data_IF_852336306757
#
_entry.id   IF_852336306757
#
_cell.length_a   1.000
_cell.length_b   1.000
_cell.length_c   1.000
_cell.angle_alpha   90.00
_cell.angle_beta   90.00
_cell.angle_gamma   90.00
#
_symmetry.space_group_name_H-M   'P 1'
#
loop_
_entity.id
_entity.type
_entity.pdbx_description
1 polymer ?
#
# COMPACT_ATOMS: atom_id res chain seq x y z
N UNK A 1 -1.25 1.01 -24.07
CA UNK A 1 -0.71 2.22 -24.13
C UNK A 1 -1.10 3.50 -23.08
N UNK A 2 -0.30 4.07 -22.55
CA UNK A 2 -0.51 5.21 -21.74
C UNK A 2 -1.09 6.57 -22.43
N UNK A 3 -2.54 6.60 -22.82
CA UNK A 3 -3.17 7.75 -23.21
C UNK A 3 -3.35 9.11 -22.08
N UNK A 4 -3.08 9.30 -21.01
CA UNK A 4 -3.36 10.40 -20.16
C UNK A 4 -2.03 10.11 -19.13
N UNK A 5 -1.97 11.12 -18.58
CA UNK A 5 -1.04 12.03 -17.73
C UNK A 5 -2.37 12.75 -16.41
N UNK A 6 -2.88 12.51 -15.50
CA UNK A 6 -3.83 13.20 -15.28
C UNK A 6 -3.64 14.01 -13.83
N UNK A 7 -2.18 13.82 -13.39
CA UNK A 7 -1.82 14.64 -12.22
C UNK A 7 -0.45 15.46 -12.61
N UNK A 8 -0.46 16.25 -11.54
CA UNK A 8 1.10 17.05 -11.79
C UNK A 8 2.09 16.44 -11.00
N UNK A 9 3.28 16.73 -11.72
CA UNK A 9 4.55 16.22 -10.88
C UNK A 9 5.02 16.98 -9.80
N UNK A 10 5.45 16.73 -8.41
CA UNK A 10 5.38 17.38 -7.30
C UNK A 10 4.23 18.07 -6.48
N UNK A 11 3.05 17.65 -7.38
CA UNK A 11 1.66 17.95 -5.97
C UNK A 11 1.09 17.17 -5.36
N UNK A 12 0.29 17.48 -4.26
CA UNK A 12 0.02 16.29 -3.73
C UNK A 12 -1.36 16.12 -4.53
N UNK A 13 -1.66 14.34 -4.14
CA UNK A 13 -2.56 13.58 -4.45
C UNK A 13 -3.50 12.89 -3.33
N UNK A 14 -4.79 12.24 -4.03
CA UNK A 14 -5.74 12.10 -2.58
C UNK A 14 -5.39 10.45 -3.03
N UNK A 15 -6.10 9.98 -2.02
CA UNK A 15 -5.93 8.46 -2.58
C UNK A 15 -7.52 7.90 -3.07
N UNK A 16 -7.35 6.83 -4.20
CA UNK A 16 -8.29 6.98 -5.25
C UNK A 16 -8.06 7.71 -6.27
N UNK A 17 -7.34 9.03 -6.07
CA UNK A 17 -6.85 9.96 -7.11
C UNK A 17 -6.25 9.19 -8.49
N UNK A 18 -7.42 9.37 -10.05
CA UNK A 18 -6.49 8.72 -11.08
C UNK A 18 -4.98 9.63 -11.32
N UNK A 19 -4.27 8.76 -11.43
CA UNK A 19 -3.58 9.43 -12.05
C UNK A 19 -2.53 8.89 -13.64
N UNK A 20 -3.12 7.88 -13.89
CA UNK A 20 -2.79 7.57 -15.25
C UNK A 20 -4.06 6.97 -16.38
N UNK A 21 -4.39 6.75 -17.60
CA UNK A 21 -5.23 6.28 -17.94
C UNK A 21 -4.37 5.75 -18.97
N UNK A 22 -5.02 4.29 -19.16
CA UNK A 22 -4.54 3.31 -20.28
C UNK A 22 -5.58 2.97 -21.08
N UNK A 23 -5.34 2.85 -22.04
CA UNK A 23 -6.33 2.19 -23.49
C UNK A 23 -7.26 0.84 -23.06
N UNK A 24 -8.20 1.54 -22.88
CA UNK A 24 -9.21 0.86 -22.18
C UNK A 24 -10.00 0.13 -23.23
N UNK A 25 -10.24 0.46 -24.33
CA UNK A 25 -10.61 -0.35 -25.94
C UNK A 25 -10.62 -2.01 -25.81
N UNK A 26 -9.33 -2.43 -25.59
CA UNK A 26 -9.45 -4.02 -25.68
C UNK A 26 -10.03 -4.46 -24.35
N UNK A 27 -9.99 -3.84 -23.27
CA UNK A 27 -10.53 -4.25 -22.24
C UNK A 27 -12.14 -4.09 -21.73
N UNK A 28 -12.77 -3.23 -22.44
CA UNK A 28 -14.29 -3.04 -22.39
C UNK A 28 -14.52 -4.02 -23.69
N UNK A 29 -13.98 -4.28 -24.73
CA UNK A 29 -14.64 -5.23 -25.86
C UNK A 29 -14.09 -6.89 -24.76
N UNK A 30 -13.23 -7.32 -23.96
CA UNK A 30 -13.06 -8.01 -23.72
C UNK A 30 -14.11 -8.51 -22.18
N UNK A 31 -14.76 -7.62 -21.84
CA UNK A 31 -15.54 -7.30 -20.62
C UNK A 31 -16.88 -7.76 -21.42
N UNK A 32 -17.00 -7.13 -22.41
CA UNK A 32 -18.61 -7.23 -23.53
C UNK A 32 -18.50 -8.61 -24.18
N UNK A 33 -17.37 -9.43 -23.92
CA UNK A 33 -17.23 -10.86 -24.43
C UNK A 33 -17.77 -11.80 -23.53
N UNK A 34 -16.95 -11.90 -22.31
CA UNK A 34 -17.35 -12.43 -20.74
C UNK A 34 -18.97 -12.27 -20.20
N UNK A 35 -19.71 -11.37 -20.68
CA UNK A 35 -20.95 -10.81 -20.67
C UNK A 35 -21.76 -11.81 -21.55
N UNK A 36 -21.59 -11.45 -22.32
CA UNK A 36 -21.81 -12.51 -23.75
C UNK A 36 -22.15 -13.69 -23.23
N UNK A 37 -20.66 -13.89 -23.16
CA UNK A 37 -20.24 -15.68 -22.64
C UNK A 37 -21.11 -16.20 -21.30
N UNK A 38 -21.45 -15.42 -20.10
CA UNK A 38 -22.22 -15.32 -19.49
C UNK A 38 -23.52 -15.53 -19.31
N UNK A 39 -24.36 -14.71 -20.08
CA UNK A 39 -25.86 -14.87 -20.73
C UNK A 39 -26.18 -16.01 -21.36
N UNK A 40 -24.83 -16.50 -22.49
CA UNK A 40 -25.23 -17.73 -23.21
C UNK A 40 -25.20 -19.45 -21.66
N UNK A 41 -23.96 -18.84 -21.02
CA UNK A 41 -24.64 -20.09 -19.97
C UNK A 41 -25.59 -19.92 -18.98
N UNK A 42 -26.31 -18.94 -18.79
CA UNK A 42 -27.17 -18.60 -17.75
C UNK A 42 -28.11 -19.35 -18.60
N UNK A 43 -28.51 -18.93 -20.24
CA UNK A 43 -29.30 -19.89 -21.12
C UNK A 43 -29.67 -21.07 -21.05
N UNK A 44 -28.74 -21.60 -20.90
CA UNK A 44 -28.20 -23.28 -20.77
C UNK A 44 -28.33 -23.59 -19.58
N UNK A 45 -28.64 -22.98 -18.88
CA UNK A 45 -28.54 -23.32 -16.95
C UNK A 45 -30.35 -23.34 -17.43
N UNK A 46 -31.24 -22.50 -17.53
CA UNK A 46 -32.72 -21.91 -17.74
C UNK A 46 -32.96 -23.32 -17.67
N UNK A 47 -32.79 -23.93 -19.23
CA UNK A 47 -33.22 -24.44 -20.05
C UNK A 47 -33.01 -26.02 -19.45
N UNK A 48 -31.35 -26.18 -18.61
CA UNK A 48 -31.56 -27.57 -17.46
C UNK A 48 -32.22 -27.70 -16.50
N UNK A 49 -32.18 -26.91 -15.92
CA UNK A 49 -33.34 -26.17 -14.91
C UNK A 49 -34.39 -26.77 -15.26
N UNK A 50 -35.34 -26.23 -16.05
CA UNK A 50 -36.67 -26.47 -16.54
C UNK A 50 -36.60 -28.18 -17.00
N UNK A 51 -35.72 -28.60 -17.80
CA UNK A 51 -36.00 -29.96 -18.11
C UNK A 51 -35.58 -31.12 -16.83
N UNK A 52 -34.18 -30.69 -15.71
CA UNK A 52 -34.17 -31.54 -14.26
C UNK A 52 -36.14 -31.61 -13.71
N UNK A 53 -36.50 -30.32 -14.02
CA UNK A 53 -37.50 -30.13 -12.66
C UNK A 53 -38.91 -30.81 -13.43
N UNK A 54 -38.91 -31.13 -14.96
CA UNK A 54 -39.70 -32.20 -15.51
C UNK A 54 -39.33 -33.00 -15.41
N UNK A 55 -38.36 -33.88 -15.33
CA UNK A 55 -37.66 -35.41 -15.27
C UNK A 55 -38.37 -35.19 -13.68
N UNK A 56 -38.07 -34.91 -12.51
CA UNK A 56 -38.46 -35.13 -11.15
C UNK A 56 -40.06 -34.74 -11.22
N UNK A 57 -40.47 -34.15 -11.72
CA UNK A 57 -41.78 -34.40 -11.84
C UNK A 57 -42.48 -35.33 -12.45
N UNK A 58 -42.01 -35.91 -13.42
CA UNK A 58 -42.57 -37.32 -14.51
C UNK A 58 -42.07 -38.51 -13.39
N UNK A 59 -40.91 -38.37 -12.93
CA UNK A 59 -40.50 -39.69 -11.85
C UNK A 59 -41.27 -39.84 -11.08
N UNK A 60 -41.54 -38.72 -10.21
CA UNK A 60 -42.98 -39.08 -8.99
C UNK A 60 -44.26 -39.86 -9.34
N UNK A 61 -44.57 -39.52 -10.59
CA UNK A 61 -45.56 -40.32 -11.26
C UNK A 61 -45.64 -41.20 -12.07
N UNK A 62 -44.08 -42.01 -11.97
CA UNK A 62 -43.19 -43.13 -12.36
C UNK A 62 -43.17 -43.00 -14.02
N UNK A 63 -43.14 -42.12 -14.94
CA UNK A 63 -43.46 -42.20 -15.97
C UNK A 63 -41.96 -42.02 -16.79
N UNK A 64 -41.15 -41.70 -15.91
CA UNK A 64 -39.45 -42.01 -16.10
C UNK A 64 -38.62 -42.78 -15.46
N UNK A 65 -37.34 -43.21 -15.96
CA UNK A 65 -36.50 -44.18 -14.93
C UNK A 65 -35.46 -43.24 -14.16
N UNK A 66 -35.37 -43.74 -13.02
CA UNK A 66 -34.44 -43.38 -12.32
C UNK A 66 -32.87 -42.60 -12.61
N UNK A 67 -32.52 -42.98 -13.48
CA UNK A 67 -31.67 -42.85 -14.26
C UNK A 67 -31.82 -41.74 -15.36
N UNK A 68 -32.78 -41.66 -15.66
CA UNK A 68 -33.22 -40.45 -16.99
C UNK A 68 -33.33 -39.11 -15.63
N UNK A 69 -33.84 -39.22 -14.54
CA UNK A 69 -34.10 -38.20 -13.66
C UNK A 69 -32.58 -37.56 -13.05
N UNK A 70 -31.78 -38.81 -12.86
CA UNK A 70 -30.06 -38.24 -12.28
C UNK A 70 -29.64 -37.60 -12.90
N UNK A 71 -29.79 -38.13 -14.51
CA UNK A 71 -28.64 -37.36 -15.20
C UNK A 71 -29.55 -35.77 -15.62
N UNK A 72 -30.59 -35.56 -15.74
CA UNK A 72 -31.08 -34.50 -16.12
C UNK A 72 -30.68 -33.41 -14.56
N UNK A 73 -30.99 -33.95 -13.59
CA UNK A 73 -30.13 -33.28 -12.23
C UNK A 73 -28.67 -32.84 -12.26
N UNK A 74 -28.30 -34.02 -12.73
CA UNK A 74 -26.48 -33.63 -12.91
C UNK A 74 -26.35 -32.83 -14.53
N UNK A 75 -26.92 -32.45 -14.90
CA UNK A 75 -26.65 -31.76 -16.43
C UNK A 75 -27.29 -30.54 -15.73
N UNK A 76 -27.96 -30.19 -15.35
CA UNK A 76 -28.42 -29.08 -14.35
C UNK A 76 -27.32 -28.29 -13.14
N UNK A 77 -26.99 -29.04 -12.50
CA UNK A 77 -25.38 -29.36 -12.09
C UNK A 77 -24.43 -28.75 -12.22
N UNK A 78 -24.40 -29.47 -13.59
CA UNK A 78 -22.83 -28.75 -14.82
C UNK A 78 -23.42 -27.60 -15.12
N UNK A 79 -24.07 -27.33 -15.44
CA UNK A 79 -24.84 -26.01 -15.80
C UNK A 79 -24.78 -24.95 -15.34
N UNK A 80 -24.97 -25.29 -13.79
CA UNK A 80 -24.89 -24.08 -12.99
C UNK A 80 -23.21 -23.81 -12.43
N UNK A 81 -22.80 -25.27 -12.30
CA UNK A 81 -20.89 -24.61 -12.57
C UNK A 81 -20.32 -23.91 -13.65
N UNK A 82 -20.99 -24.13 -14.66
CA UNK A 82 -20.55 -23.23 -16.15
C UNK A 82 -20.95 -21.77 -15.87
N UNK A 83 -21.89 -21.49 -15.50
CA UNK A 83 -22.55 -20.38 -15.12
C UNK A 83 -21.75 -19.53 -13.97
N UNK A 84 -21.15 -19.86 -13.11
CA UNK A 84 -20.40 -19.73 -11.59
C UNK A 84 -19.02 -19.06 -12.33
N UNK A 85 -18.53 -20.04 -13.76
CA UNK A 85 -17.14 -20.24 -14.23
C UNK A 85 -17.40 -18.69 -14.86
N UNK A 86 -18.17 -18.51 -15.68
CA UNK A 86 -18.53 -17.31 -16.67
C UNK A 86 -18.39 -16.14 -15.87
N UNK A 87 -18.99 -16.19 -14.95
CA UNK A 87 -19.40 -15.08 -13.67
C UNK A 87 -18.07 -14.63 -13.44
N UNK A 88 -17.19 -15.63 -12.56
CA UNK A 88 -15.69 -15.57 -12.36
C UNK A 88 -14.78 -14.52 -13.53
N UNK A 89 -15.17 -15.47 -15.11
CA UNK A 89 -14.40 -14.52 -15.82
C UNK A 89 -15.14 -13.16 -16.64
N UNK A 90 -16.27 -12.82 -15.95
CA UNK A 90 -16.69 -11.42 -16.12
C UNK A 90 -16.04 -10.57 -15.30
N UNK A 91 -15.37 -10.79 -13.59
CA UNK A 91 -14.96 -10.33 -12.99
C UNK A 91 -13.69 -9.79 -13.07
N UNK A 92 -13.01 -11.17 -13.41
CA UNK A 92 -11.95 -11.12 -14.03
C UNK A 92 -11.50 -9.76 -14.77
N UNK A 93 -12.31 -9.52 -16.24
CA UNK A 93 -12.72 -8.83 -17.44
C UNK A 93 -12.69 -7.46 -16.39
N UNK A 94 -13.66 -7.30 -15.69
CA UNK A 94 -14.02 -5.97 -15.13
C UNK A 94 -13.04 -5.67 -13.85
N UNK A 95 -12.19 -6.48 -13.17
CA UNK A 95 -10.80 -5.90 -12.59
C UNK A 95 -9.78 -5.97 -13.56
N UNK A 96 -9.71 -6.13 -14.92
CA UNK A 96 -8.92 -6.04 -15.82
C UNK A 96 -9.09 -4.45 -16.28
N UNK A 97 -10.51 -4.42 -16.75
CA UNK A 97 -10.38 -2.90 -17.11
C UNK A 97 -10.27 -1.63 -15.98
N UNK A 98 -10.47 -2.09 -14.62
CA UNK A 98 -10.52 -1.13 -13.48
C UNK A 98 -8.89 -0.70 -13.42
N UNK A 99 -7.87 -1.96 -13.68
CA UNK A 99 -6.68 -1.60 -14.12
C UNK A 99 -6.12 -0.43 -14.84
N UNK A 100 -7.36 -0.17 -16.10
CA UNK A 100 -6.68 1.30 -16.83
C UNK A 100 -6.60 2.31 -16.40
N UNK A 101 -7.34 2.44 -15.12
CA UNK A 101 -7.35 3.34 -14.05
C UNK A 101 -6.60 3.09 -13.28
N UNK A 102 -5.06 3.73 -13.03
CA UNK A 102 -4.03 3.79 -12.42
C UNK A 102 -4.44 4.86 -11.61
N UNK A 103 -4.64 4.71 -9.83
CA UNK A 103 -5.38 5.67 -8.99
C UNK A 103 -4.13 5.42 -8.19
N UNK A 104 -3.66 6.82 -7.19
CA UNK A 104 -3.48 6.31 -6.33
C UNK A 104 -3.45 5.69 -4.86
N UNK A 105 -2.61 4.76 -4.36
CA UNK A 105 -3.21 3.79 -2.91
C UNK A 105 -3.21 4.67 -1.97
N UNK A 106 -2.33 5.87 -2.02
CA UNK A 106 -2.38 6.71 -0.57
C UNK A 106 -2.18 7.96 -0.58
N UNK A 107 -2.89 8.86 -0.40
CA UNK A 107 -2.30 10.60 -0.21
C UNK A 107 -0.88 10.82 -0.04
N UNK A 108 -0.46 11.59 -0.75
CA UNK A 108 0.45 12.27 -0.90
C UNK A 108 1.08 13.14 -1.55
N UNK A 109 2.87 12.95 -2.38
CA UNK A 109 3.55 14.16 -3.20
C UNK A 109 3.52 13.00 -4.22
N UNK A 110 3.09 12.86 -5.74
CA UNK A 110 3.30 12.60 -6.38
C UNK A 110 4.77 12.90 -7.39
N UNK A 111 5.81 12.07 -7.34
CA UNK A 111 7.06 12.38 -8.25
C UNK A 111 6.77 12.56 -9.86
N UNK A 112 7.67 13.01 -10.74
CA UNK A 112 8.03 12.57 -11.81
C UNK A 112 7.10 11.51 -12.81
N UNK A 113 6.28 11.55 -13.29
CA UNK A 113 6.47 10.59 -14.37
C UNK A 113 7.32 9.96 -15.02
N UNK A 114 7.60 8.52 -14.60
CA UNK A 114 9.07 7.80 -15.48
C UNK A 114 8.41 7.18 -16.89
N UNK A 115 7.20 7.44 -17.24
CA UNK A 115 6.56 7.01 -18.53
C UNK A 115 5.96 8.28 -19.18
N UNK A 116 5.84 8.35 -20.69
CA UNK A 116 5.54 9.33 -21.81
C UNK A 116 3.85 8.85 -22.37
N UNK A 117 3.33 9.70 -22.53
CA UNK A 117 2.18 9.68 -23.29
C UNK A 117 2.27 8.42 -24.52
N UNK A 118 1.85 7.66 -25.26
CA UNK A 118 2.26 6.46 -25.89
C UNK A 118 3.15 5.19 -25.35
N UNK A 119 3.41 5.12 -24.73
CA UNK A 119 4.51 4.25 -23.95
C UNK A 119 3.42 2.68 -23.52
N UNK A 120 3.99 2.32 -24.15
CA UNK A 120 3.52 0.26 -23.61
C UNK A 120 3.91 0.17 -21.96
N UNK A 121 2.26 0.05 -21.65
CA UNK A 121 2.71 0.10 -20.20
C UNK A 121 2.11 -1.60 -19.57
N UNK A 122 1.87 -2.26 -18.53
CA UNK A 122 1.62 -3.32 -18.47
C UNK A 122 2.11 -4.05 -17.12
N UNK A 123 1.86 -5.48 -16.95
CA UNK A 123 2.53 -6.24 -16.02
C UNK A 123 3.84 -6.47 -16.09
N UNK A 124 4.90 -5.99 -15.03
CA UNK A 124 6.37 -5.87 -15.30
C UNK A 124 7.16 -5.01 -15.98
N UNK A 125 6.15 -3.55 -16.16
CA UNK A 125 6.78 -2.44 -16.86
C UNK A 125 7.58 -2.07 -15.72
N UNK A 126 8.46 -1.00 -15.78
CA UNK A 126 8.83 -0.30 -14.81
C UNK A 126 7.77 0.80 -13.59
N UNK A 127 8.14 0.73 -13.05
CA UNK A 127 7.46 2.08 -12.31
C UNK A 127 6.74 3.25 -13.05
N UNK A 128 5.37 3.92 -12.85
CA UNK A 128 4.67 4.55 -13.39
C UNK A 128 5.01 6.17 -13.06
N UNK A 129 5.22 6.05 -11.46
CA UNK A 129 5.63 7.50 -11.04
C UNK A 129 5.12 6.58 -9.32
N UNK A 130 6.39 7.54 -8.22
CA UNK A 130 6.37 6.67 -6.59
C UNK A 130 5.15 8.56 -6.22
N UNK A 131 4.60 7.82 -5.60
CA UNK A 131 3.79 8.58 -4.50
C UNK A 131 4.19 8.09 -3.03
N UNK A 132 4.64 9.49 -1.94
CA UNK A 132 5.11 9.61 -1.12
C UNK A 132 4.53 10.20 0.02
N UNK A 133 4.46 9.91 1.13
CA UNK A 133 3.62 10.97 1.96
C UNK A 133 4.98 11.34 2.67
N UNK A 134 4.41 12.24 2.78
CA UNK A 134 5.71 13.48 3.14
C UNK A 134 5.32 14.09 4.39
N UNK A 135 4.04 14.21 5.15
CA UNK A 135 3.62 14.66 6.51
C UNK A 135 2.61 13.29 6.98
N UNK A 136 3.46 13.24 8.50
CA UNK A 136 4.68 13.18 8.49
C UNK A 136 5.57 12.33 8.05
N UNK A 137 6.74 13.49 7.93
CA UNK A 137 8.13 11.97 7.08
C UNK A 137 8.69 11.98 8.12
N UNK A 138 9.54 10.55 7.42
CA UNK A 138 10.03 9.94 8.20
C UNK A 138 11.62 10.16 8.37
N UNK A 139 12.13 10.17 9.31
CA UNK A 139 13.84 10.40 9.42
C UNK A 139 14.16 8.87 9.48
N UNK A 140 14.86 8.44 9.21
CA UNK A 140 16.16 6.91 9.44
C UNK A 140 17.24 7.52 9.91
N UNK A 141 17.87 6.54 11.23
CA UNK A 141 18.94 7.41 11.40
C UNK A 141 19.43 5.69 11.76
N UNK A 142 21.05 5.32 11.77
CA UNK A 142 22.11 4.66 12.09
C UNK A 142 22.73 4.68 13.64
N UNK A 143 22.47 4.66 14.37
CA UNK A 143 23.40 4.46 15.62
C UNK A 143 24.01 3.33 16.29
N UNK A 144 25.38 3.43 16.28
CA UNK A 144 25.95 2.52 17.23
C UNK A 144 25.73 1.66 18.12
N UNK A 145 26.09 0.49 18.10
CA UNK A 145 25.87 -0.07 19.46
C UNK A 145 26.02 0.48 20.87
N UNK A 146 27.57 1.38 20.78
CA UNK A 146 27.94 1.63 21.75
C UNK A 146 26.76 2.93 22.15
N UNK A 147 26.37 3.59 21.47
CA UNK A 147 25.86 4.51 21.63
C UNK A 147 24.35 4.49 22.34
N UNK A 148 23.61 3.17 21.33
CA UNK A 148 22.41 2.58 21.80
C UNK A 148 22.60 1.74 23.55
N UNK A 149 23.39 1.25 24.06
CA UNK A 149 24.29 0.88 25.33
C UNK A 149 23.77 2.28 26.25
N UNK A 150 24.88 2.90 25.70
CA UNK A 150 25.01 4.57 26.22
C UNK A 150 23.50 4.51 26.56
N UNK A 151 22.74 5.25 25.64
CA UNK A 151 21.53 5.50 25.97
C UNK A 151 20.31 4.94 26.85
N UNK A 152 20.47 3.61 26.83
CA UNK A 152 19.66 2.63 27.13
C UNK A 152 20.32 2.63 28.98
N UNK A 153 21.33 2.86 29.47
CA UNK A 153 21.93 2.97 30.56
C UNK A 153 21.11 4.17 31.30
N UNK A 154 21.39 5.00 30.93
CA UNK A 154 20.57 6.24 30.93
C UNK A 154 18.97 6.64 31.03
N UNK A 155 18.83 6.06 30.21
CA UNK A 155 16.74 5.49 30.35
C UNK A 155 16.69 4.08 31.39
N UNK A 156 17.37 3.36 31.80
CA UNK A 156 17.52 2.66 32.53
C UNK A 156 17.59 3.39 34.05
N UNK A 157 18.49 4.17 34.00
CA UNK A 157 18.86 4.59 35.63
C UNK A 157 17.95 6.10 36.15
N UNK A 158 16.74 6.32 34.65
CA UNK A 158 15.77 7.25 35.21
C UNK A 158 14.50 6.99 35.38
N UNK A 159 14.31 5.53 35.63
CA UNK A 159 13.03 5.06 36.18
C UNK A 159 12.34 3.86 34.94
N UNK A 160 12.45 2.85 35.61
CA UNK A 160 10.78 1.92 35.12
C UNK A 160 9.82 2.51 34.72
N UNK A 161 10.10 3.63 33.34
CA UNK A 161 8.81 4.02 32.30
C UNK A 161 9.82 3.46 30.88
N UNK A 162 8.59 2.88 30.32
CA UNK A 162 9.32 2.57 29.25
C UNK A 162 8.89 4.09 27.95
N UNK A 163 10.24 4.12 27.30
CA UNK A 163 10.20 5.43 26.20
C UNK A 163 9.30 5.65 25.42
N UNK A 164 8.29 4.41 25.50
CA UNK A 164 6.66 4.73 24.71
C UNK A 164 5.77 5.98 25.63
N UNK A 165 6.31 6.35 26.73
CA UNK A 165 5.10 7.30 27.14
C UNK A 165 6.17 8.61 27.64
N UNK A 166 7.53 9.01 27.18
CA UNK A 166 8.32 10.11 27.60
C UNK A 166 8.24 10.48 25.96
N UNK A 167 7.89 11.67 25.79
CA UNK A 167 7.86 12.80 24.58
C UNK A 167 9.17 13.15 24.21
N UNK A 168 10.55 12.50 23.92
CA UNK A 168 11.66 13.02 23.79
C UNK A 168 11.57 13.99 22.47
N UNK A 169 11.25 14.67 23.05
CA UNK A 169 11.39 16.32 21.81
C UNK A 169 12.48 15.85 21.03
N UNK A 170 12.41 15.16 20.09
CA UNK A 170 13.20 15.23 19.12
C UNK A 170 13.76 16.53 18.05
N UNK A 171 14.86 16.72 17.57
CA UNK A 171 14.84 18.03 17.13
C UNK A 171 15.99 17.92 15.43
N UNK A 172 15.55 17.97 14.59
CA UNK A 172 16.45 17.97 13.14
C UNK A 172 16.87 19.08 12.56
N UNK A 173 18.20 18.65 12.76
CA UNK A 173 18.54 19.72 12.35
C UNK A 173 19.41 19.72 10.82
N UNK A 174 18.99 20.53 9.78
CA UNK A 174 18.91 20.42 8.49
C UNK A 174 20.67 20.72 7.99
N UNK A 175 20.73 20.67 6.80
CA UNK A 175 21.77 20.51 5.91
C UNK A 175 22.87 22.18 5.92
N UNK A 176 21.66 23.46 6.18
CA UNK A 176 22.33 24.56 6.48
C UNK A 176 22.65 24.87 7.77
N UNK A 177 22.19 23.70 8.46
CA UNK A 177 22.56 23.98 10.19
C UNK A 177 21.12 24.76 10.81
N UNK A 178 20.43 25.19 10.35
CA UNK A 178 19.00 25.50 11.14
C UNK A 178 18.14 24.15 11.46
N UNK A 179 17.69 24.56 12.95
CA UNK A 179 17.04 23.65 13.33
C UNK A 179 15.40 23.48 12.88
N UNK A 180 14.93 22.40 12.48
CA UNK A 180 13.73 22.60 11.88
C UNK A 180 12.70 22.67 13.29
N UNK A 181 11.82 23.66 12.88
CA UNK A 181 10.88 24.15 14.31
C UNK A 181 10.12 23.01 14.45
N UNK A 182 9.08 21.95 13.65
CA UNK A 182 8.36 20.93 14.09
C UNK A 182 9.55 20.26 14.75
N UNK A 183 9.14 19.87 15.74
CA UNK A 183 9.74 18.67 16.86
C UNK A 183 9.11 17.17 16.38
N UNK A 184 10.39 16.43 16.20
CA UNK A 184 10.00 14.87 16.45
C UNK A 184 10.21 14.25 16.94
N UNK A 185 8.69 12.86 17.02
CA UNK A 185 8.50 11.73 17.96
C UNK A 185 9.51 10.40 17.74
N UNK A 186 9.97 9.78 18.68
CA UNK A 186 10.09 8.34 18.13
C UNK A 186 9.26 7.85 17.66
N UNK A 187 9.69 6.76 16.95
CA UNK A 187 8.53 6.03 15.80
C UNK A 187 8.73 4.07 16.32
N UNK A 188 9.61 3.76 15.75
CA UNK A 188 10.46 2.11 16.43
C UNK A 188 11.92 2.45 15.83
N UNK A 189 12.58 1.58 16.55
CA UNK A 189 13.83 1.27 16.07
C UNK A 189 13.53 -0.71 16.06
N UNK A 190 14.88 -0.94 14.83
CA UNK A 190 15.06 -2.23 14.35
C UNK A 190 15.37 -2.86 15.67
N UNK A 191 15.11 -4.50 15.90
CA UNK A 191 15.19 -5.32 16.97
C UNK A 191 16.71 -6.17 16.48
N UNK A 192 17.02 -5.84 15.30
CA UNK A 192 18.35 -6.59 14.92
C UNK A 192 19.52 -5.37 14.31
N UNK A 193 20.43 -5.54 15.04
CA UNK A 193 21.96 -5.04 14.62
C UNK A 193 22.20 -5.13 13.13
N UNK A 194 22.83 -4.36 12.19
CA UNK A 194 23.29 -5.07 11.39
C UNK A 194 24.50 -5.37 11.57
N UNK A 195 25.32 -6.71 11.36
CA UNK A 195 26.64 -7.23 11.58
C UNK A 195 27.71 -6.62 10.70
N UNK A 196 27.40 -5.85 9.42
CA UNK A 196 28.51 -5.32 8.64
C UNK A 196 28.43 -4.36 9.77
N UNK A 197 27.54 -2.90 9.85
CA UNK A 197 27.96 -1.16 10.42
C UNK A 197 27.83 -1.70 11.87
N UNK A 198 27.41 -2.55 12.65
CA UNK A 198 27.32 -2.71 13.74
C UNK A 198 26.41 -1.65 14.03
N UNK A 199 25.67 -1.09 13.58
CA UNK A 199 24.59 0.12 13.69
C UNK A 199 22.84 -0.85 13.61
N UNK A 200 22.48 -0.19 14.62
CA UNK A 200 20.99 -0.20 14.81
C UNK A 200 20.04 0.40 13.48
N UNK A 201 19.06 0.87 13.10
CA UNK A 201 18.24 1.22 12.48
C UNK A 201 17.04 2.11 13.26
N UNK A 202 16.95 3.35 13.57
CA UNK A 202 15.58 4.34 14.55
C UNK A 202 15.07 4.80 12.97
N UNK A 203 13.89 4.99 13.22
CA UNK A 203 12.86 5.43 12.88
C UNK A 203 11.82 6.61 13.56
N UNK A 204 12.30 7.91 13.20
CA UNK A 204 11.49 9.10 13.83
C UNK A 204 10.35 9.94 12.67
N UNK A 205 9.36 10.08 13.63
CA UNK A 205 8.78 10.91 12.56
C UNK A 205 8.58 12.34 12.82
N UNK A 206 8.65 12.96 11.60
CA UNK A 206 8.38 14.57 12.06
C UNK A 206 7.08 15.13 10.84
N UNK A 207 5.94 16.39 11.94
CA UNK A 207 5.64 16.89 11.10
C UNK A 207 6.16 17.43 10.51
N UNK A 208 5.57 17.55 9.02
CA UNK A 208 5.96 18.55 7.94
C UNK A 208 5.21 19.59 7.19
N UNK A 209 4.24 20.44 8.00
CA UNK A 209 3.63 21.31 7.06
C UNK A 209 4.20 21.75 5.80
N UNK A 210 3.71 22.57 5.21
CA UNK A 210 3.81 22.81 3.64
C UNK A 210 5.09 21.71 3.19
N UNK A 211 5.16 20.50 3.39
CA UNK A 211 6.29 19.63 2.34
C UNK A 211 7.28 20.16 2.21
N UNK A 212 8.13 20.87 3.09
CA UNK A 212 9.25 21.91 3.29
C UNK A 212 10.61 20.52 2.97
N UNK A 213 10.45 19.64 3.77
CA UNK A 213 11.15 17.99 3.79
C UNK A 213 10.75 17.55 2.92
N UNK A 214 11.76 16.55 1.83
CA UNK A 214 11.32 15.79 0.86
C UNK A 214 12.43 14.56 1.05
N UNK A 215 11.91 13.53 0.80
CA UNK A 215 12.48 12.43 0.81
C UNK A 215 14.14 12.39 0.37
N UNK A 216 14.65 11.66 0.91
CA UNK A 216 16.32 11.96 0.18
C UNK A 216 17.26 13.28 0.79
N UNK A 217 16.31 13.79 1.43
CA UNK A 217 17.39 15.10 1.97
C UNK A 217 17.90 14.12 3.38
N UNK A 218 19.67 15.26 3.34
CA UNK A 218 20.17 14.62 4.74
C UNK A 218 19.86 15.72 5.81
N UNK A 219 19.49 15.27 7.12
CA UNK A 219 19.83 15.95 8.28
C UNK A 219 20.31 14.82 9.50
N UNK A 220 20.83 15.87 10.34
CA UNK A 220 20.63 15.49 11.78
C UNK A 220 19.96 15.41 12.55
N UNK A 221 19.16 14.44 14.05
CA UNK A 221 18.41 14.50 14.39
C UNK A 221 19.59 14.74 16.15
N UNK A 222 18.77 15.17 16.20
CA UNK A 222 19.62 16.16 17.96
C UNK A 222 18.35 15.19 19.08
N UNK A 223 18.86 14.22 20.04
CA UNK A 223 18.36 14.25 21.22
C UNK A 223 18.58 14.48 22.70
N UNK A 224 17.53 15.57 22.93
CA UNK A 224 18.19 15.94 24.52
C UNK A 224 17.92 14.49 25.32
N UNK A 225 19.09 14.23 26.00
CA UNK A 225 19.15 13.06 26.68
C UNK A 225 18.77 13.48 28.28
N UNK A 226 19.71 14.53 28.68
CA UNK A 226 19.49 15.11 29.93
C UNK A 226 19.63 15.98 30.18
N UNK A 227 18.94 17.27 31.11
CA UNK A 227 18.87 18.46 31.32
C UNK A 227 19.28 18.28 33.24
N UNK A 228 20.71 19.06 32.92
CA UNK A 228 20.80 19.37 34.84
C UNK A 228 20.49 21.02 34.50
N UNK A 229 19.54 20.80 35.20
CA UNK A 229 18.84 22.15 36.20
C UNK A 229 20.37 22.73 36.91
N UNK A 230 20.43 24.11 37.26
CA UNK A 230 21.17 24.85 38.09
C UNK A 230 23.00 24.53 37.77
N UNK A 231 23.19 23.92 36.62
CA UNK A 231 24.59 23.72 36.26
C UNK A 231 25.51 24.65 36.21
N UNK A 232 26.60 24.59 37.28
CA UNK A 232 27.67 26.00 37.19
C UNK A 232 28.35 26.12 35.77
N UNK A 233 28.25 26.11 34.83
CA UNK A 233 29.10 26.66 33.22
C UNK A 233 30.49 27.45 33.83
N UNK A 234 31.36 26.53 33.50
CA UNK A 234 32.81 27.15 33.63
C UNK A 234 33.30 27.06 31.77
N UNK A 235 34.00 28.16 31.43
CA UNK A 235 34.62 28.00 30.32
C UNK A 235 35.50 27.22 29.77
N UNK A 236 35.44 26.17 28.92
CA UNK A 236 36.91 25.14 28.83
C UNK A 236 37.89 25.51 29.45
N UNK A 237 38.72 26.45 28.51
CA UNK A 237 39.87 27.63 28.62
C UNK A 237 40.35 28.49 30.14
N UNK A 238 39.01 27.92 31.06
CA UNK A 238 39.55 28.65 32.34
C UNK A 238 39.44 27.04 33.48
N UNK A 239 40.20 26.00 32.57
CA UNK A 239 40.38 25.02 33.18
C UNK A 239 41.71 24.22 32.45
N UNK A 240 42.93 24.59 33.47
CA UNK A 240 43.78 24.54 32.81
C UNK A 240 44.43 23.12 33.73
#
# INVERSE_FOLDING_TARGET
YLTKVLYTPGKQVKAGEVLFEIDARPFVAALAQAEADLARFEAVQTKAELDANRQIALFATKAVSEQDRDAAVQNNEAAKANVLAAKANVELARINLEFTKVTSPIAGIAGISKQELGDLVGPGSSELTAVSTVDPIKAVLQISEREYLAGAKLVNDSVAQPLAGREATLELVLADGEVFAPKGRFYTADRQVDQKTGTFRIETLFPNPGNVLRPGFFARVRVVVMVHKDALLVPQRAVT
#
